data_IF_063362939329
#
_entry.id   IF_063362939329
#
_cell.length_a   1.000
_cell.length_b   1.000
_cell.length_c   1.000
_cell.angle_alpha   90.00
_cell.angle_beta   90.00
_cell.angle_gamma   90.00
#
_symmetry.space_group_name_H-M   'P 1'
#
loop_
_entity.id
_entity.type
_entity.pdbx_description
1 polymer ?
#
# COMPACT_ATOMS: atom_id res chain seq x y z
N UNK A 1 10.07 -7.38 25.37
CA UNK A 1 8.06 -7.51 24.45
C UNK A 1 7.81 -5.90 24.41
N UNK A 2 7.68 -5.34 25.81
CA UNK A 2 6.62 -4.09 25.48
C UNK A 2 7.28 -3.13 25.06
N UNK A 3 8.37 -2.75 24.98
CA UNK A 3 9.33 -1.65 24.12
C UNK A 3 8.86 -2.42 22.57
N UNK A 4 8.60 -2.82 22.26
CA UNK A 4 8.72 -3.22 20.13
C UNK A 4 7.47 -3.07 20.04
N UNK A 5 6.11 -3.29 20.98
CA UNK A 5 4.67 -2.96 21.08
C UNK A 5 4.72 -1.47 21.17
N UNK A 6 5.81 -1.07 21.69
CA UNK A 6 5.63 0.37 21.80
C UNK A 6 6.21 1.42 20.61
N UNK A 7 6.79 0.46 20.18
CA UNK A 7 7.79 1.39 18.95
C UNK A 7 6.79 0.78 17.50
N UNK A 8 5.95 -0.68 17.47
CA UNK A 8 4.86 -0.65 16.49
C UNK A 8 3.72 0.31 16.25
N UNK A 9 3.29 0.30 17.75
CA UNK A 9 2.68 1.55 17.97
C UNK A 9 2.89 2.76 17.48
N UNK A 10 3.82 3.40 17.93
CA UNK A 10 4.56 4.74 17.24
C UNK A 10 4.47 4.69 15.96
N UNK A 11 5.07 3.56 15.30
CA UNK A 11 5.04 3.41 13.62
C UNK A 11 3.80 3.61 13.21
N UNK A 12 2.45 2.64 13.29
CA UNK A 12 1.20 2.70 13.28
C UNK A 12 0.93 4.02 12.96
N UNK A 13 0.45 4.92 14.48
CA UNK A 13 0.53 6.06 14.52
C UNK A 13 1.50 7.28 13.43
N UNK A 14 2.40 7.05 13.49
CA UNK A 14 3.07 8.01 12.02
C UNK A 14 2.55 7.49 10.79
N UNK A 15 1.98 6.23 10.55
CA UNK A 15 1.55 6.15 9.44
C UNK A 15 0.23 6.48 9.20
N UNK A 16 -0.74 6.51 9.92
CA UNK A 16 -2.12 7.13 10.49
C UNK A 16 -1.98 8.31 10.94
N UNK A 17 -1.22 8.99 11.00
CA UNK A 17 -1.44 10.34 11.16
C UNK A 17 -1.28 11.07 10.07
N UNK A 18 -0.28 10.62 8.88
CA UNK A 18 -0.46 10.75 7.53
C UNK A 18 -2.11 10.13 6.76
N UNK A 19 -3.38 10.58 7.35
CA UNK A 19 -4.54 10.30 6.30
C UNK A 19 -4.08 10.45 4.80
N UNK A 20 -3.60 11.54 4.70
CA UNK A 20 -3.18 11.94 3.24
C UNK A 20 -2.18 10.88 2.74
N UNK A 21 -1.67 10.05 3.40
CA UNK A 21 -0.52 9.48 2.89
C UNK A 21 -1.91 7.97 2.48
N UNK A 22 -2.67 7.88 3.56
CA UNK A 22 -3.13 6.51 2.96
C UNK A 22 -4.90 6.83 2.28
N UNK A 23 -4.76 8.73 1.87
CA UNK A 23 -5.54 8.65 1.36
C UNK A 23 -5.27 8.67 -0.28
N UNK A 24 -3.97 9.19 0.00
CA UNK A 24 -2.98 9.05 -1.35
C UNK A 24 -3.00 7.59 -2.15
N UNK A 25 -2.78 6.64 -0.97
CA UNK A 25 -2.38 5.19 -1.40
C UNK A 25 -4.14 5.02 -2.12
N UNK A 26 -4.77 4.64 -1.31
CA UNK A 26 -6.55 4.54 -2.04
C UNK A 26 -6.85 5.02 -3.38
N UNK A 27 -6.48 6.64 -3.33
CA UNK A 27 -6.71 6.83 -4.85
C UNK A 27 -5.49 6.17 -6.02
N UNK A 28 -4.48 5.99 -5.49
CA UNK A 28 -3.37 5.28 -6.20
C UNK A 28 -3.60 4.04 -6.83
N UNK A 29 -4.45 3.62 -5.92
CA UNK A 29 -4.65 1.64 -5.80
C UNK A 29 -5.99 1.73 -6.72
N UNK A 30 -7.22 2.77 -6.96
CA UNK A 30 -8.18 2.80 -7.54
C UNK A 30 -7.91 3.26 -8.48
N UNK A 31 -6.88 4.50 -8.71
CA UNK A 31 -6.60 5.12 -10.49
C UNK A 31 -5.91 4.00 -11.16
N UNK A 32 -4.81 3.27 -11.10
CA UNK A 32 -4.19 1.83 -11.61
C UNK A 32 -5.59 1.14 -11.83
N UNK A 33 -6.09 0.63 -10.80
CA UNK A 33 -6.73 -0.38 -10.96
C UNK A 33 -8.21 0.00 -12.42
N UNK A 34 -8.82 1.51 -12.25
CA UNK A 34 -9.20 1.80 -13.21
C UNK A 34 -8.55 2.32 -14.51
N UNK A 35 -7.62 2.95 -15.03
CA UNK A 35 -6.93 2.15 -16.28
C UNK A 35 -7.07 1.11 -17.03
N UNK A 36 -6.53 0.43 -15.96
CA UNK A 36 -6.40 -1.10 -16.84
C UNK A 36 -7.57 -1.79 -16.81
N UNK A 37 -8.66 -1.22 -15.41
CA UNK A 37 -10.52 -1.72 -16.46
C UNK A 37 -10.59 -1.13 -17.65
N UNK A 38 -10.24 0.16 -18.07
CA UNK A 38 -10.60 0.41 -19.35
C UNK A 38 -9.71 0.36 -20.41
N UNK A 39 -8.53 -0.13 -20.11
CA UNK A 39 -7.07 -0.78 -21.25
C UNK A 39 -8.48 -1.76 -21.49
N UNK A 40 -8.74 -2.71 -20.59
CA UNK A 40 -9.59 -4.29 -21.15
C UNK A 40 -10.71 -3.74 -21.91
N UNK A 41 -11.43 -3.01 -21.24
CA UNK A 41 -12.91 -3.02 -22.26
C UNK A 41 -12.15 -2.39 -23.60
N UNK A 42 -11.48 -2.01 -23.94
CA UNK A 42 -10.50 -1.61 -25.55
C UNK A 42 -10.07 -3.33 -26.14
N UNK A 43 -9.40 -3.54 -25.29
CA UNK A 43 -8.93 -4.95 -26.17
C UNK A 43 -9.18 -6.22 -25.70
N UNK A 44 -9.90 -6.23 -24.71
CA UNK A 44 -11.25 -7.62 -24.38
C UNK A 44 -10.54 -8.44 -23.83
N UNK A 45 -9.22 -8.20 -23.71
CA UNK A 45 -8.27 -9.95 -22.69
C UNK A 45 -7.44 -8.62 -22.20
N UNK A 46 -7.09 -9.52 -21.06
CA UNK A 46 -5.92 -9.02 -19.87
C UNK A 46 -4.97 -10.46 -19.60
N UNK A 47 -3.97 -10.54 -20.30
CA UNK A 47 -3.24 -11.46 -20.04
C UNK A 47 -2.58 -11.61 -18.23
N UNK A 48 -2.51 -12.68 -18.45
CA UNK A 48 -2.03 -13.11 -16.80
C UNK A 48 -0.79 -12.37 -16.18
N UNK A 49 0.14 -12.06 -17.05
CA UNK A 49 1.42 -11.37 -16.64
C UNK A 49 0.98 -9.99 -16.69
N UNK A 50 -0.06 -9.16 -17.39
CA UNK A 50 -0.10 -8.19 -17.21
C UNK A 50 -1.06 -7.97 -16.10
N UNK A 51 -2.23 -8.85 -15.06
CA UNK A 51 -2.23 -8.83 -13.53
C UNK A 51 -1.67 -9.29 -12.66
N UNK A 52 -0.53 -10.45 -12.56
CA UNK A 52 1.18 -10.10 -12.00
C UNK A 52 2.03 -8.86 -11.76
N UNK A 53 2.19 -8.10 -13.17
CA UNK A 53 2.49 -6.62 -13.03
C UNK A 53 2.17 -5.89 -12.17
N UNK A 54 0.49 -5.58 -12.67
CA UNK A 54 -0.46 -4.54 -11.71
C UNK A 54 -0.13 -4.81 -10.10
N UNK A 55 -0.06 -6.29 -10.12
CA UNK A 55 -0.16 -6.21 -8.34
C UNK A 55 1.06 -5.99 -7.93
N UNK A 56 2.47 -6.59 -8.67
CA UNK A 56 3.45 -6.28 -7.94
C UNK A 56 4.00 -4.60 -7.68
N UNK A 57 3.74 -3.55 -9.12
CA UNK A 57 3.71 -2.33 -9.45
C UNK A 57 3.48 -1.62 -7.94
N UNK A 58 1.88 -2.26 -8.02
CA UNK A 58 1.02 -0.96 -6.83
C UNK A 58 1.79 -1.19 -5.49
N UNK A 59 2.17 -2.64 -5.05
CA UNK A 59 2.71 -3.31 -4.19
C UNK A 59 4.18 -2.28 -4.21
N UNK A 60 4.81 -1.95 -4.79
CA UNK A 60 5.88 -1.57 -5.10
C UNK A 60 5.72 -0.06 -5.13
N UNK A 61 4.75 0.84 -5.59
CA UNK A 61 4.59 2.16 -5.03
C UNK A 61 4.14 2.46 -4.04
N UNK A 62 3.16 1.68 -3.57
CA UNK A 62 2.42 1.79 -2.11
C UNK A 62 3.81 1.62 -0.71
N UNK A 63 4.72 0.80 -1.10
CA UNK A 63 5.87 0.56 -0.55
C UNK A 63 6.61 1.94 -0.11
N UNK A 64 7.22 2.45 -1.44
CA UNK A 64 8.15 3.80 -1.69
C UNK A 64 7.02 4.84 -0.50
N UNK A 65 5.70 5.22 -1.07
CA UNK A 65 4.64 6.03 0.08
C UNK A 65 4.31 6.11 1.51
N UNK A 66 4.14 4.42 1.85
CA UNK A 66 4.56 3.84 3.31
C UNK A 66 6.19 4.71 3.96
N UNK A 67 7.04 4.41 3.37
CA UNK A 67 8.56 4.92 4.00
C UNK A 67 8.91 6.20 3.87
N UNK A 68 8.02 6.82 2.71
CA UNK A 68 8.69 8.58 2.39
C UNK A 68 7.14 9.17 3.61
N UNK A 69 6.10 8.58 3.55
CA UNK A 69 5.24 9.55 4.63
C UNK A 69 5.72 9.16 6.02
N UNK A 70 5.90 7.66 6.49
CA UNK A 70 6.52 7.69 7.62
C UNK A 70 7.92 8.19 8.25
N UNK A 71 8.63 8.55 7.11
CA UNK A 71 9.92 9.38 7.51
C UNK A 71 10.23 10.54 7.56
N UNK A 72 9.56 11.09 6.42
CA UNK A 72 8.75 12.49 6.71
C UNK A 72 8.06 13.02 7.72
N UNK A 73 6.99 12.27 8.49
CA UNK A 73 6.92 12.36 9.89
C UNK A 73 7.43 12.20 11.17
N UNK A 74 8.07 11.25 10.87
CA UNK A 74 9.31 11.15 12.15
C UNK A 74 10.05 12.06 12.20
N UNK A 75 10.38 12.95 10.86
CA UNK A 75 11.42 13.49 10.83
C UNK A 75 10.67 15.17 11.39
N UNK A 76 9.51 15.38 10.76
CA UNK A 76 8.50 16.39 11.39
C UNK A 76 8.45 16.81 12.99
N UNK A 77 8.20 15.84 13.68
CA UNK A 77 8.14 15.11 15.40
C UNK A 77 8.87 15.31 15.74
N UNK A 78 10.00 15.17 15.03
CA UNK A 78 11.19 15.70 15.96
C UNK A 78 11.52 13.92 16.22
N UNK A 79 10.88 12.59 16.14
CA UNK A 79 11.00 11.55 16.57
C UNK A 79 12.75 10.40 16.51
N UNK A 80 12.67 11.15 14.99
CA UNK A 80 14.08 10.23 14.76
C UNK A 80 15.26 10.54 15.87
N UNK A 81 15.20 11.75 15.60
CA UNK A 81 16.55 12.22 16.78
C UNK A 81 16.63 12.02 18.13
N UNK A 82 15.37 11.79 19.11
CA UNK A 82 14.95 11.17 20.12
C UNK A 82 15.12 9.81 20.17
N UNK A 83 14.49 8.87 19.02
CA UNK A 83 15.13 7.52 18.75
C UNK A 83 15.73 6.95 18.75
N UNK A 84 16.52 8.03 18.33
CA UNK A 84 18.28 7.47 17.83
C UNK A 84 19.25 7.67 19.39
N UNK A 85 18.88 8.32 19.75
CA UNK A 85 20.09 8.63 21.15
C UNK A 85 19.37 7.31 22.48
N UNK A 86 18.10 6.69 22.34
CA UNK A 86 18.15 5.39 23.09
C UNK A 86 17.94 4.34 22.52
N UNK A 87 17.98 4.20 21.28
CA UNK A 87 17.39 2.86 20.55
C UNK A 87 18.36 2.63 19.70
N UNK A 88 18.91 1.32 20.07
CA UNK A 88 19.41 0.75 18.56
C UNK A 88 18.95 0.57 17.38
N UNK A 89 19.65 0.59 16.46
CA UNK A 89 18.98 0.47 14.84
C UNK A 89 18.68 -0.12 14.36
N UNK A 90 18.90 -1.49 14.88
CA UNK A 90 18.28 -2.49 14.27
C UNK A 90 17.05 -2.85 14.87
N UNK A 91 16.29 -2.03 16.43
CA UNK A 91 14.88 -2.19 16.69
C UNK A 91 14.58 -1.44 16.06
N UNK A 92 14.51 -0.17 15.08
CA UNK A 92 14.06 0.85 14.72
C UNK A 92 13.79 0.27 13.03
N UNK A 93 14.86 -0.26 12.94
CA UNK A 93 14.54 -0.85 11.38
C UNK A 93 13.51 -1.78 11.31
N UNK A 94 13.77 -3.05 12.63
CA UNK A 94 12.52 -3.93 12.29
C UNK A 94 11.40 -3.48 12.68
N UNK A 95 10.77 -2.55 13.62
CA UNK A 95 9.65 -1.70 14.07
C UNK A 95 9.24 -1.14 12.38
N UNK A 96 9.95 -0.40 11.69
CA UNK A 96 9.44 0.40 10.66
C UNK A 96 9.37 -0.77 9.41
N UNK A 97 9.91 -1.86 9.68
CA UNK A 97 9.42 -3.09 8.41
C UNK A 97 8.27 -3.54 8.79
N UNK A 98 8.13 -3.78 9.98
CA UNK A 98 6.79 -4.66 10.23
C UNK A 98 6.07 -3.66 10.35
N UNK A 99 6.20 -2.73 10.54
CA UNK A 99 4.71 -1.52 10.01
C UNK A 99 4.45 -1.44 8.62
N UNK A 100 5.37 -0.96 8.06
CA UNK A 100 5.56 -1.63 6.48
C UNK A 100 4.81 -2.85 6.25
N UNK A 101 4.93 -3.77 6.64
CA UNK A 101 4.88 -5.10 5.78
C UNK A 101 3.22 -5.07 5.99
N UNK A 102 2.63 -4.48 7.23
CA UNK A 102 1.29 -4.95 7.59
C UNK A 102 0.51 -3.69 6.80
N UNK A 103 1.18 -2.95 6.31
CA UNK A 103 0.23 -1.66 5.24
C UNK A 103 0.05 -2.03 3.92
N UNK A 104 1.18 -3.02 4.06
CA UNK A 104 1.46 -3.47 2.66
C UNK A 104 0.26 -4.78 2.16
N UNK A 105 0.59 -5.87 3.65
CA UNK A 105 -0.66 -6.54 3.13
C UNK A 105 -2.21 -5.86 3.21
N UNK A 106 -2.80 -4.84 4.15
CA UNK A 106 -3.72 -4.39 3.60
C UNK A 106 -3.89 -4.50 2.38
N UNK A 107 -3.20 -3.00 1.70
CA UNK A 107 -2.97 -2.37 0.21
C UNK A 107 -3.52 -4.13 -0.67
N UNK A 108 -2.41 -5.58 -0.42
CA UNK A 108 -2.65 -5.83 -1.18
C UNK A 108 -4.16 -6.43 -1.26
N UNK A 109 -4.63 -6.70 0.17
CA UNK A 109 -6.42 -7.27 0.15
C UNK A 109 -7.24 -5.80 -0.10
N UNK A 110 -6.96 -5.10 -0.39
CA UNK A 110 -7.69 -3.96 -0.65
C UNK A 110 -7.34 -4.07 -2.24
N UNK A 111 -6.25 -4.34 -3.18
CA UNK A 111 -5.99 -4.73 -4.19
C UNK A 111 -6.73 -5.86 -4.95
N UNK A 112 -6.57 -6.97 -4.46
CA UNK A 112 -7.29 -8.12 -4.71
C UNK A 112 -9.14 -8.39 -4.48
N UNK A 113 -9.72 -7.26 -3.70
CA UNK A 113 -10.68 -7.39 -3.71
C UNK A 113 -11.47 -6.14 -4.92
N UNK A 114 -10.48 -5.54 -4.95
CA UNK A 114 -10.71 -4.35 -6.73
C UNK A 114 -10.52 -5.41 -7.59
N UNK A 115 -9.67 -6.07 -7.99
CA UNK A 115 -8.94 -6.96 -8.91
C UNK A 115 -10.44 -7.85 -9.04
N UNK A 116 -10.98 -8.45 -8.23
CA UNK A 116 -12.34 -9.33 -8.11
C UNK A 116 -13.47 -8.75 -8.71
N UNK A 117 -13.84 -7.64 -8.03
CA UNK A 117 -15.19 -6.63 -8.22
C UNK A 117 -15.09 -6.19 -10.18
N UNK A 118 -13.94 -5.61 -10.37
CA UNK A 118 -13.68 -4.98 -11.65
C UNK A 118 -13.96 -5.84 -12.86
N UNK A 119 -12.97 -6.82 -12.22
CA UNK A 119 -12.35 -7.98 -13.51
C UNK A 119 -13.51 -8.73 -13.47
N UNK A 120 -14.16 -9.27 -12.40
CA UNK A 120 -15.28 -10.54 -12.37
C UNK A 120 -16.57 -9.55 -13.78
N UNK A 121 -17.00 -8.74 -13.32
CA UNK A 121 -18.01 -8.06 -14.01
C UNK A 121 -17.46 -7.59 -15.42
N UNK A 122 -16.39 -7.20 -15.83
CA UNK A 122 -16.27 -7.32 -17.19
C UNK A 122 -16.55 -8.29 -17.84
N UNK A 123 -16.04 -9.60 -17.39
CA UNK A 123 -16.57 -10.95 -17.76
C UNK A 123 -17.89 -11.38 -17.90
N UNK A 124 -19.12 -10.09 -17.51
CA UNK A 124 -20.39 -10.36 -17.12
C UNK A 124 -20.85 -9.39 -18.76
N UNK A 125 -20.15 -8.69 -18.73
CA UNK A 125 -20.61 -7.04 -19.44
C UNK A 125 -20.37 -8.01 -21.34
N UNK A 126 -18.73 -8.47 -21.33
CA UNK A 126 -18.81 -8.60 -22.54
C UNK A 126 -19.64 -10.12 -22.93
N UNK A 127 -20.60 -10.36 -21.97
CA UNK A 127 -21.34 -11.50 -22.37
C UNK A 127 -22.89 -11.24 -23.01
N UNK A 128 -23.20 -9.89 -22.51
CA UNK A 128 -24.68 -9.03 -22.91
C UNK A 128 -24.16 -8.78 -23.92
N UNK A 129 -23.33 -8.06 -24.31
CA UNK A 129 -23.73 -7.04 -25.46
C UNK A 129 -22.73 -8.62 -26.97
N UNK A 130 -23.02 -9.61 -26.88
CA UNK A 130 -22.49 -10.94 -27.89
C UNK A 130 -23.96 -11.14 -28.09
#
# INVERSE_FOLDING_TARGET
MKLLFFLLHKEFLLLGRAVNGILSILVLITSIVFIFNYALEQTGKLDRQTLIGIKWSVLFLTSYVFIGQSSWEERENGGGRISSLFLPIWMRFLAKSLAVFSGLTIAAVYLMILLSVFFKRSLWAGRILQ
#
